data_IF_588736724717
#
_entry.id   IF_588736724717
#
_cell.length_a   1.000
_cell.length_b   1.000
_cell.length_c   1.000
_cell.angle_alpha   90.00
_cell.angle_beta   90.00
_cell.angle_gamma   90.00
#
_symmetry.space_group_name_H-M   'P 1'
#
loop_
_entity.id
_entity.type
_entity.pdbx_description
1 polymer ?
#
# COMPACT_ATOMS: atom_id res chain seq x y z
N UNK A 1 -0.84 16.59 22.75
CA UNK A 1 -1.59 15.57 22.54
C UNK A 1 -0.61 14.67 21.10
N UNK A 2 -0.17 13.61 21.30
CA UNK A 2 0.45 12.74 20.34
C UNK A 2 -0.52 11.84 19.50
N UNK A 3 -1.09 11.96 18.29
CA UNK A 3 -2.28 10.64 17.75
C UNK A 3 -0.83 9.54 16.79
N UNK A 4 -1.81 8.37 17.42
CA UNK A 4 -1.03 7.34 16.65
C UNK A 4 -1.32 7.34 15.21
N UNK A 5 -0.85 6.68 13.97
CA UNK A 5 -1.19 6.18 13.08
C UNK A 5 -1.21 4.95 12.48
N UNK A 6 -1.71 3.81 12.59
CA UNK A 6 -0.98 2.88 11.83
C UNK A 6 -1.85 2.53 10.76
N UNK A 7 -0.68 2.91 9.90
CA UNK A 7 -0.66 2.26 8.17
C UNK A 7 -1.05 0.65 7.71
N UNK A 8 -2.10 0.60 7.35
CA UNK A 8 -2.36 -0.49 7.08
C UNK A 8 -2.05 -0.57 5.15
N UNK A 9 -1.49 -1.15 4.74
CA UNK A 9 -1.26 -1.57 3.00
C UNK A 9 -1.39 -2.65 2.60
N UNK A 10 -2.19 -2.69 1.70
CA UNK A 10 -2.79 -4.16 1.12
C UNK A 10 -2.43 -4.09 -0.46
N UNK A 11 -1.40 -4.72 -1.31
CA UNK A 11 -1.13 -5.00 -2.39
C UNK A 11 -2.47 -6.00 -2.95
N UNK A 12 -2.89 -5.16 -4.63
CA UNK A 12 -3.59 -5.65 -5.09
C UNK A 12 -3.17 -6.16 -6.55
N UNK A 13 -2.78 -7.70 -6.54
CA UNK A 13 -2.13 -7.90 -8.00
C UNK A 13 -3.24 -7.94 -9.26
N UNK A 14 -2.97 -7.36 -9.85
CA UNK A 14 -4.03 -6.65 -11.18
C UNK A 14 -4.26 -7.98 -12.10
N UNK A 15 -4.82 -8.89 -11.41
CA UNK A 15 -5.14 -9.77 -12.43
C UNK A 15 -5.80 -9.84 -13.73
N UNK A 16 -5.45 -9.20 -15.06
CA UNK A 16 -5.56 -8.90 -16.00
C UNK A 16 -5.66 -9.87 -16.80
N UNK A 17 -6.42 -10.66 -17.07
CA UNK A 17 -6.85 -11.87 -18.04
C UNK A 17 -6.32 -11.54 -19.28
N UNK A 18 -6.03 -12.93 -19.26
CA UNK A 18 -4.77 -13.05 -20.93
C UNK A 18 -4.10 -14.38 -20.22
N UNK A 19 -4.60 -15.62 -20.17
CA UNK A 19 -3.56 -17.32 -20.45
C UNK A 19 -2.36 -16.81 -21.36
N UNK A 20 -0.94 -16.91 -21.24
CA UNK A 20 -0.38 -17.58 -21.76
C UNK A 20 1.03 -16.89 -21.62
N UNK A 21 1.55 -15.79 -20.86
CA UNK A 21 2.38 -15.50 -20.53
C UNK A 21 2.61 -15.49 -19.19
N UNK A 22 3.76 -16.37 -18.28
CA UNK A 22 3.83 -16.41 -17.19
C UNK A 22 4.05 -14.95 -16.30
N UNK A 23 3.25 -14.57 -15.51
CA UNK A 23 3.82 -14.37 -14.32
C UNK A 23 5.13 -14.20 -13.58
N UNK A 24 5.94 -13.26 -13.87
CA UNK A 24 7.75 -14.12 -13.49
C UNK A 24 8.04 -13.66 -12.21
N UNK A 25 7.39 -12.56 -11.68
CA UNK A 25 7.32 -11.97 -10.44
C UNK A 25 6.12 -11.80 -9.66
N UNK A 26 6.18 -12.67 -8.25
CA UNK A 26 4.59 -12.10 -7.81
C UNK A 26 4.74 -10.78 -7.18
N UNK A 27 3.57 -10.27 -6.54
CA UNK A 27 3.56 -8.74 -6.49
C UNK A 27 4.12 -9.18 -4.99
N UNK A 28 5.04 -8.12 -4.50
CA UNK A 28 5.89 -8.18 -3.68
C UNK A 28 5.81 -6.93 -2.78
N UNK A 29 5.86 -6.72 -1.21
CA UNK A 29 6.04 -5.37 -0.45
C UNK A 29 7.77 -5.43 -0.41
N UNK A 30 8.05 -4.26 -1.20
CA UNK A 30 9.49 -4.50 -0.96
C UNK A 30 9.52 -3.09 0.26
N UNK A 31 8.86 -2.28 0.40
CA UNK A 31 8.95 -1.26 1.81
C UNK A 31 7.30 -0.82 2.54
N UNK A 32 7.41 -1.47 3.27
CA UNK A 32 6.29 -1.57 4.37
C UNK A 32 6.48 -0.01 5.04
N UNK A 33 5.10 0.26 5.21
CA UNK A 33 4.84 1.40 5.77
C UNK A 33 4.94 1.55 7.63
N UNK A 34 5.64 2.44 8.41
CA UNK A 34 5.90 2.67 9.48
C UNK A 34 4.52 2.84 9.89
N UNK A 35 4.96 2.57 11.37
CA UNK A 35 3.92 3.39 12.25
C UNK A 35 4.15 4.67 12.63
N UNK A 36 3.49 6.11 12.64
CA UNK A 36 3.95 6.96 12.99
C UNK A 36 3.27 7.77 13.91
N UNK A 37 3.64 8.37 14.79
CA UNK A 37 3.05 9.80 15.99
C UNK A 37 3.45 10.82 15.19
N UNK A 38 2.05 11.74 15.36
CA UNK A 38 2.44 12.89 14.94
C UNK A 38 1.47 13.57 16.10
N UNK A 39 1.79 15.13 15.98
CA UNK A 39 1.26 16.12 16.88
C UNK A 39 -0.11 16.28 16.47
N UNK A 40 -1.11 16.52 17.09
CA UNK A 40 -2.25 17.03 16.80
C UNK A 40 -2.22 18.14 15.62
N UNK A 41 -3.23 18.25 14.32
CA UNK A 41 -2.83 19.27 13.61
C UNK A 41 -1.57 19.00 12.67
N UNK A 42 -0.68 17.80 12.34
CA UNK A 42 0.66 17.72 11.99
C UNK A 42 0.20 16.71 10.70
N UNK A 43 0.67 16.65 9.88
CA UNK A 43 0.78 15.88 8.79
C UNK A 43 1.57 14.24 8.75
N UNK A 44 0.54 13.42 8.41
CA UNK A 44 1.69 12.33 8.53
C UNK A 44 1.46 11.34 6.78
N UNK A 45 3.10 10.80 7.36
CA UNK A 45 2.90 10.55 5.68
C UNK A 45 4.05 9.22 5.86
N UNK A 46 3.05 8.19 4.57
CA UNK A 46 3.09 7.10 4.47
C UNK A 46 3.69 6.48 3.29
N UNK A 47 5.06 6.06 3.24
CA UNK A 47 5.80 5.28 2.22
C UNK A 47 5.22 4.29 2.12
N UNK A 48 4.74 3.65 0.47
CA UNK A 48 4.66 2.16 0.69
C UNK A 48 5.73 1.69 -0.72
N UNK A 49 6.40 0.57 -1.24
CA UNK A 49 6.96 0.19 -2.61
C UNK A 49 6.28 -1.60 -2.50
N UNK A 50 6.08 -1.61 -3.76
CA UNK A 50 5.67 -3.14 -4.19
C UNK A 50 6.50 -3.16 -5.84
N UNK A 51 6.63 -4.24 -5.81
CA UNK A 51 7.55 -4.74 -7.17
C UNK A 51 6.65 -6.42 -7.57
N UNK A 52 6.48 -6.33 -8.68
CA UNK A 52 5.94 -7.09 -9.38
C UNK A 52 5.21 -7.25 -11.09
N UNK A 53 5.26 -8.29 -11.62
CA UNK A 53 5.60 -8.64 -13.33
C UNK A 53 4.19 -9.20 -13.59
N UNK A 54 2.75 -8.72 -13.74
CA UNK A 54 2.75 -6.74 -13.57
C UNK A 54 2.66 -6.28 -12.67
N UNK A 55 2.87 -4.90 -12.94
CA UNK A 55 3.40 -3.79 -11.84
C UNK A 55 2.06 -3.92 -10.71
N UNK A 56 2.28 -4.09 -10.06
CA UNK A 56 1.23 -4.10 -8.58
C UNK A 56 0.09 -2.91 -8.74
N UNK A 57 -0.67 -2.79 -7.82
CA UNK A 57 -1.51 -1.25 -7.48
C UNK A 57 -1.67 -1.57 -6.10
N UNK A 58 -1.07 -0.12 -5.55
CA UNK A 58 -1.34 -0.33 -3.86
C UNK A 58 -1.96 0.17 -3.31
N UNK A 59 -2.96 -0.01 -2.50
CA UNK A 59 -3.86 0.46 -1.82
C UNK A 59 -4.36 0.53 -0.18
N UNK A 60 -3.86 1.94 -0.05
CA UNK A 60 -4.11 2.43 1.31
C UNK A 60 -4.97 2.05 1.92
N UNK A 61 -4.99 1.42 3.14
CA UNK A 61 -6.38 1.37 3.95
C UNK A 61 -6.23 1.88 5.49
N UNK A 62 -7.04 3.04 5.77
CA UNK A 62 -7.18 3.17 7.02
C UNK A 62 -8.19 2.87 8.45
N UNK A 63 -7.96 1.59 9.09
CA UNK A 63 -9.32 1.86 9.85
C UNK A 63 -10.27 0.79 9.33
N UNK A 64 -9.15 -0.20 7.94
CA UNK A 64 -10.13 -1.03 7.50
C UNK A 64 -10.98 -0.49 6.19
N UNK A 65 -10.83 0.63 5.87
CA UNK A 65 -11.42 1.69 5.05
C UNK A 65 -10.19 2.10 3.92
N UNK A 66 -10.66 1.62 2.57
CA UNK A 66 -10.37 2.28 1.66
C UNK A 66 -9.72 4.07 1.86
N UNK A 67 -8.83 4.37 1.47
CA UNK A 67 -8.09 5.79 1.30
C UNK A 67 -7.96 6.15 0.08
N UNK A 68 -9.02 6.58 -0.64
CA UNK A 68 -8.65 7.22 -2.20
C UNK A 68 -7.89 8.58 -2.18
N UNK A 69 -6.75 8.47 -2.59
CA UNK A 69 -6.25 10.02 -2.90
C UNK A 69 -7.10 10.53 -3.66
N UNK A 70 -7.43 12.01 -3.29
CA UNK A 70 -8.29 12.81 -4.09
C UNK A 70 -7.38 13.64 -5.05
#
# INVERSE_FOLDING_TARGET
>A
MLIAFHSSVEVESLERGGAGIGYLDPPEITSKPRNLQVKAGGVAAFYCAARGDPLPVIQWKKNGKKVSSK
#
